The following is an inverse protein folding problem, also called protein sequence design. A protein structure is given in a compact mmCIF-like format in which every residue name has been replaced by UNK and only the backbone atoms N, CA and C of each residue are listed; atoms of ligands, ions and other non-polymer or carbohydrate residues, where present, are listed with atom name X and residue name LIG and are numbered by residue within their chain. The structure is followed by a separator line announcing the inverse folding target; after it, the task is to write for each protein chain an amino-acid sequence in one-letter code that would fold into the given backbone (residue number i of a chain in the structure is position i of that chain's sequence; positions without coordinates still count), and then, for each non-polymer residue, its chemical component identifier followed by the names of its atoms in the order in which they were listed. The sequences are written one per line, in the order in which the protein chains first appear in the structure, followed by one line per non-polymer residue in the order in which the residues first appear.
data_IF_828697965103
#
_entry.id   IF_828697965103
#
_cell.length_a   1.000
_cell.length_b   1.000
_cell.length_c   1.000
_cell.angle_alpha   90.00
_cell.angle_beta   90.00
_cell.angle_gamma   90.00
#
_symmetry.space_group_name_H-M   'P 1'
#
loop_
_entity.id
_entity.type
_entity.pdbx_description
1 polymer ?
#
# COMPACT_ATOMS: atom_id res chain seq x y z
N UNK A 1 74.52 -7.61 47.77
CA UNK A 1 73.25 -7.81 49.27
C UNK A 1 72.05 -7.50 48.33
N UNK A 2 71.17 -8.72 48.11
CA UNK A 2 70.18 -8.82 47.23
C UNK A 2 70.01 -8.70 45.68
N UNK A 3 70.26 -9.76 45.13
CA UNK A 3 68.90 -10.22 44.15
C UNK A 3 67.92 -10.94 44.72
N UNK A 4 66.09 -10.68 44.27
CA UNK A 4 65.90 -10.65 42.55
C UNK A 4 64.71 -9.58 42.49
N UNK A 5 64.04 -10.06 41.39
CA UNK A 5 62.61 -10.58 40.85
C UNK A 5 62.16 -9.95 39.86
N UNK A 6 61.88 -11.34 38.48
CA UNK A 6 60.88 -10.83 37.77
C UNK A 6 59.63 -10.52 38.27
N UNK A 7 58.94 -9.64 37.00
CA UNK A 7 57.74 -9.53 37.13
C UNK A 7 56.91 -8.91 35.52
N UNK A 8 57.15 -10.30 35.20
CA UNK A 8 55.82 -9.96 33.98
C UNK A 8 54.55 -10.07 33.96
N UNK A 9 54.01 -8.74 33.68
CA UNK A 9 52.64 -8.62 33.44
C UNK A 9 52.11 -8.56 32.08
N UNK A 10 51.87 -9.19 31.33
CA UNK A 10 50.71 -9.22 30.18
C UNK A 10 49.43 -9.02 30.27
N UNK A 11 49.32 -7.61 30.72
CA UNK A 11 47.51 -7.35 30.29
C UNK A 11 46.85 -7.36 28.97
N UNK A 12 46.30 -8.54 29.16
CA UNK A 12 46.30 -8.71 27.83
C UNK A 12 44.65 -7.92 28.13
N UNK A 13 44.80 -5.94 27.22
CA UNK A 13 43.21 -5.49 27.58
C UNK A 13 42.70 -5.82 26.43
N UNK A 14 41.55 -6.92 26.79
CA UNK A 14 40.25 -7.21 26.04
C UNK A 14 39.98 -6.23 24.53
N UNK A 15 40.16 -6.48 23.48
CA UNK A 15 39.03 -6.13 22.65
C UNK A 15 37.69 -5.72 22.95
N UNK A 16 37.66 -4.74 23.29
CA UNK A 16 36.14 -3.99 23.71
C UNK A 16 35.89 -3.81 22.20
N UNK A 17 35.75 -4.92 20.87
CA UNK A 17 34.44 -4.71 20.20
C UNK A 17 33.35 -4.73 20.72
N UNK A 18 33.05 -2.96 20.63
CA UNK A 18 31.68 -2.98 20.94
C UNK A 18 30.23 -3.40 19.66
N UNK A 19 30.08 -4.31 20.03
CA UNK A 19 29.28 -4.89 18.98
C UNK A 19 27.76 -4.46 19.62
N UNK A 20 27.61 -3.08 18.77
CA UNK A 20 26.71 -2.42 18.82
C UNK A 20 25.77 -3.40 18.20
N UNK A 21 25.16 -4.29 19.04
CA UNK A 21 23.53 -4.89 18.63
C UNK A 21 23.06 -3.86 17.72
N UNK A 22 23.09 -3.75 16.74
CA UNK A 22 21.75 -3.59 15.62
C UNK A 22 20.62 -3.81 15.50
N UNK A 23 19.60 -4.14 16.77
CA UNK A 23 18.40 -4.58 16.18
C UNK A 23 17.59 -4.06 15.28
N UNK A 24 18.20 -4.69 13.88
CA UNK A 24 17.29 -4.38 12.83
C UNK A 24 15.82 -4.53 13.23
N UNK A 25 15.11 -3.54 13.25
CA UNK A 25 13.48 -3.57 13.37
C UNK A 25 13.57 -3.85 11.81
N UNK A 26 13.24 -5.44 11.41
CA UNK A 26 12.60 -5.39 10.30
C UNK A 26 11.15 -5.43 10.05
N UNK A 27 11.01 -4.07 9.71
CA UNK A 27 10.02 -3.49 9.41
C UNK A 27 9.35 -4.13 8.28
N UNK A 28 8.03 -4.86 8.68
CA UNK A 28 7.38 -5.43 7.20
C UNK A 28 7.63 -4.41 6.30
N UNK A 29 8.07 -5.84 4.92
CA UNK A 29 8.26 -4.74 3.45
C UNK A 29 6.52 -5.05 3.23
N UNK A 30 6.19 -3.89 2.94
CA UNK A 30 4.83 -3.59 1.98
C UNK A 30 4.90 -3.94 0.53
N UNK A 31 3.88 -4.50 0.14
CA UNK A 31 3.14 -4.27 -1.45
C UNK A 31 1.99 -2.92 -1.52
N UNK A 32 2.34 -2.00 -2.33
CA UNK A 32 1.23 -1.05 -2.61
C UNK A 32 0.12 -1.66 -3.48
N UNK A 33 -0.60 -1.22 -3.89
CA UNK A 33 -1.86 -0.84 -4.94
C UNK A 33 -2.86 -0.19 -4.76
N UNK A 34 -2.88 0.85 -6.12
CA UNK A 34 -3.52 2.15 -6.26
C UNK A 34 -4.68 1.45 -7.21
N UNK A 35 -6.02 2.12 -6.72
CA UNK A 35 -7.08 1.80 -7.40
C UNK A 35 -7.59 3.17 -8.10
N UNK A 36 -8.02 3.53 -9.41
CA UNK A 36 -8.20 4.94 -9.88
C UNK A 36 -9.96 4.69 -10.20
N UNK A 37 -11.17 5.39 -9.32
CA UNK A 37 -12.14 5.59 -9.87
C UNK A 37 -12.35 6.56 -10.42
N UNK A 38 -12.62 6.91 -11.91
CA UNK A 38 -12.61 7.63 -13.11
C UNK A 38 -14.09 7.89 -13.41
N UNK A 39 -14.80 8.84 -13.13
CA UNK A 39 -16.08 9.02 -13.90
C UNK A 39 -16.28 10.42 -15.17
N UNK A 40 -16.44 10.18 -16.28
CA UNK A 40 -16.76 11.17 -16.70
C UNK A 40 -18.17 11.63 -16.81
N UNK A 41 -18.13 13.04 -16.20
CA UNK A 41 -19.57 14.15 -16.15
C UNK A 41 -19.91 14.77 -17.30
N UNK A 42 -19.30 14.53 -18.73
CA UNK A 42 -19.06 15.38 -19.94
C UNK A 42 -19.40 14.46 -20.73
N UNK A 43 -19.43 13.04 -21.70
CA UNK A 43 -19.56 12.23 -21.41
C UNK A 43 -17.80 11.64 -22.07
N UNK A 44 -17.84 10.34 -22.08
CA UNK A 44 -16.57 9.88 -21.49
C UNK A 44 -16.34 8.43 -21.04
N UNK A 45 -15.30 7.38 -21.32
CA UNK A 45 -15.66 6.04 -20.48
C UNK A 45 -15.65 6.61 -18.83
N UNK A 46 -16.50 6.23 -17.76
CA UNK A 46 -16.42 5.70 -16.93
C UNK A 46 -15.80 4.37 -16.23
N UNK A 47 -14.36 4.60 -15.42
CA UNK A 47 -14.02 2.91 -15.27
C UNK A 47 -13.27 2.78 -13.98
N UNK A 48 -12.47 1.99 -13.58
CA UNK A 48 -12.00 1.39 -12.12
C UNK A 48 -10.67 1.26 -12.62
N UNK A 49 -9.43 1.55 -12.07
CA UNK A 49 -8.02 0.87 -12.88
C UNK A 49 -7.18 0.53 -11.83
N UNK A 50 -6.69 -0.21 -12.05
CA UNK A 50 -6.28 -1.00 -10.94
C UNK A 50 -4.46 -1.00 -11.56
N UNK A 51 -3.82 -0.69 -10.17
CA UNK A 51 -2.34 -1.06 -10.55
C UNK A 51 -1.56 -1.37 -8.73
N UNK A 52 -1.01 -2.48 -9.08
CA UNK A 52 -0.84 -3.24 -10.14
C UNK A 52 -2.21 -4.03 -10.04
N UNK A 53 -2.49 -5.14 -11.31
CA UNK A 53 -3.70 -5.55 -11.80
C UNK A 53 -4.43 -6.69 -10.26
N UNK A 54 -5.62 -6.48 -10.28
CA UNK A 54 -6.16 -7.25 -9.28
C UNK A 54 -6.89 -8.23 -10.06
N UNK A 55 -6.94 -9.35 -9.49
CA UNK A 55 -7.39 -10.65 -9.65
C UNK A 55 -7.11 -10.50 -11.75
N UNK A 56 -6.08 -10.30 -12.55
CA UNK A 56 -5.53 -10.36 -13.67
C UNK A 56 -6.38 -9.64 -14.29
N UNK A 57 -7.18 -8.34 -13.97
CA UNK A 57 -7.68 -7.39 -14.80
C UNK A 57 -6.92 -6.24 -13.72
N UNK A 58 -6.36 -5.07 -14.95
CA UNK A 58 -5.93 -4.13 -14.85
C UNK A 58 -6.82 -2.92 -15.29
N UNK A 59 -8.06 -2.69 -15.47
CA UNK A 59 -9.16 -2.18 -16.03
C UNK A 59 -10.39 -2.64 -15.79
N UNK A 60 -11.71 -2.03 -15.11
CA UNK A 60 -13.25 -2.74 -15.15
C UNK A 60 -14.04 -1.24 -15.74
N UNK A 61 -14.60 -1.65 -16.59
CA UNK A 61 -15.23 -0.55 -17.43
C UNK A 61 -16.63 -0.44 -16.03
N UNK A 62 -16.88 0.84 -15.83
CA UNK A 62 -18.19 1.28 -15.49
C UNK A 62 -19.50 1.74 -16.25
N UNK A 63 -20.71 2.21 -15.74
CA UNK A 63 -21.44 2.54 -17.01
C UNK A 63 -21.48 4.14 -16.55
N UNK A 64 -21.55 4.35 -18.01
CA UNK A 64 -20.91 6.01 -18.45
C UNK A 64 -22.46 6.80 -17.87
N UNK A 65 -22.25 8.03 -16.94
CA UNK A 65 -23.58 8.92 -16.30
C UNK A 65 -24.23 9.23 -17.38
N UNK A 66 -25.25 9.54 -17.15
CA UNK A 66 -25.79 10.23 -18.53
C UNK A 66 -26.12 11.49 -18.62
N UNK A 67 -26.07 12.45 -18.98
CA UNK A 67 -25.82 13.94 -19.31
C UNK A 67 -27.18 14.56 -18.56
N UNK A 68 -26.77 15.49 -17.42
CA UNK A 68 -27.94 15.90 -16.64
C UNK A 68 -28.16 14.85 -15.41
N UNK A 69 -28.94 15.88 -14.54
CA UNK A 69 -29.68 15.32 -13.08
C UNK A 69 -30.47 14.50 -13.61
N UNK A 70 -31.11 12.87 -13.77
CA UNK A 70 -32.42 12.56 -14.26
C UNK A 70 -32.37 11.19 -13.13
N UNK A 71 -33.78 10.57 -13.52
CA UNK A 71 -33.86 9.39 -12.35
C UNK A 71 -33.09 8.16 -13.02
N UNK A 72 -32.43 8.24 -14.24
CA UNK A 72 -31.54 7.71 -15.04
C UNK A 72 -29.96 7.82 -14.61
N UNK A 73 -29.84 8.98 -13.81
CA UNK A 73 -28.49 9.23 -13.90
C UNK A 73 -28.04 8.90 -12.17
N UNK A 74 -29.22 8.99 -11.40
CA UNK A 74 -29.05 8.37 -9.91
C UNK A 74 -29.34 7.06 -10.21
N UNK A 75 -29.81 5.93 -11.00
CA UNK A 75 -29.66 4.70 -10.89
C UNK A 75 -28.38 4.10 -11.38
N UNK A 76 -27.91 4.88 -12.67
CA UNK A 76 -26.15 4.44 -13.14
C UNK A 76 -25.06 4.77 -12.09
N UNK A 77 -25.69 5.86 -10.98
CA UNK A 77 -24.81 5.83 -9.59
C UNK A 77 -24.41 5.26 -9.10
N UNK A 78 -25.77 4.79 -8.58
CA UNK A 78 -26.17 3.61 -7.53
C UNK A 78 -25.28 2.44 -7.72
N UNK A 79 -25.40 1.79 -9.38
CA UNK A 79 -24.67 0.62 -10.00
C UNK A 79 -23.37 1.02 -9.91
N UNK A 80 -22.95 2.20 -10.44
CA UNK A 80 -21.31 1.92 -10.17
C UNK A 80 -21.05 1.99 -8.81
N UNK A 81 -21.77 2.40 -8.37
CA UNK A 81 -20.90 2.78 -6.29
C UNK A 81 -21.11 1.04 -5.82
N UNK A 82 -22.28 0.26 -6.18
CA UNK A 82 -22.13 -1.23 -5.76
C UNK A 82 -20.69 -2.01 -6.67
N UNK A 83 -20.80 -1.86 -7.96
CA UNK A 83 -19.91 -2.50 -8.56
C UNK A 83 -18.19 -2.03 -7.73
N UNK A 84 -18.07 -0.57 -7.73
CA UNK A 84 -16.55 -0.44 -6.90
C UNK A 84 -17.17 -0.99 -5.42
N UNK A 85 -17.52 -0.91 -4.69
CA UNK A 85 -17.71 -1.35 -3.20
C UNK A 85 -17.27 -2.75 -3.86
N UNK A 86 -17.78 -3.87 -4.62
CA UNK A 86 -17.58 -5.23 -4.79
C UNK A 86 -15.89 -5.12 -4.87
N UNK A 87 -15.53 -4.72 -5.55
CA UNK A 87 -14.05 -4.33 -6.22
C UNK A 87 -12.84 -4.31 -4.63
N UNK A 88 -13.73 -2.93 -3.80
CA UNK A 88 -12.66 -2.57 -2.83
C UNK A 88 -12.95 -3.62 -1.76
N UNK A 89 -14.16 -4.52 -1.71
CA UNK A 89 -14.66 -5.27 -0.87
C UNK A 89 -13.79 -6.47 -0.97
N UNK A 90 -14.03 -7.07 -2.15
CA UNK A 90 -12.61 -8.32 -3.01
C UNK A 90 -11.41 -7.82 -2.20
N UNK A 91 -10.50 -6.64 -2.57
CA UNK A 91 -9.06 -6.17 -2.71
C UNK A 91 -9.14 -6.02 -0.99
N UNK A 92 -9.91 -6.06 -0.35
CA UNK A 92 -9.68 -5.83 1.41
C UNK A 92 -10.07 -7.88 1.81
N UNK A 93 -10.81 -8.69 0.80
CA UNK A 93 -10.83 -10.18 1.64
C UNK A 93 -9.69 -10.51 0.53
N UNK A 94 -8.69 -10.16 -0.02
CA UNK A 94 -7.44 -10.09 -0.34
C UNK A 94 -6.21 -10.55 0.51
N UNK A 95 -6.75 -9.73 1.48
CA UNK A 95 -5.74 -9.52 2.63
C UNK A 95 -5.37 -8.16 2.24
N UNK A 96 -5.39 -7.15 1.32
CA UNK A 96 -5.19 -5.60 1.25
C UNK A 96 -5.69 -4.90 1.94
N UNK A 97 -5.26 -3.82 2.72
CA UNK A 97 -5.32 -2.88 3.93
C UNK A 97 -5.33 -1.64 3.20
N UNK A 98 -6.74 -0.85 3.18
CA UNK A 98 -6.92 0.37 3.21
C UNK A 98 -6.21 1.42 3.83
N UNK A 99 -5.10 2.44 2.85
CA UNK A 99 -4.28 3.53 4.03
C UNK A 99 -4.49 4.64 3.37
N UNK A 100 -4.96 5.03 2.09
CA UNK A 100 -4.93 6.42 1.81
C UNK A 100 -6.44 6.80 0.77
N UNK A 101 -6.98 7.46 0.91
CA UNK A 101 -8.09 7.92 -0.50
C UNK A 101 -8.22 9.20 -0.06
N UNK A 102 -8.14 9.88 -1.50
CA UNK A 102 -7.69 10.90 -2.84
C UNK A 102 -8.94 11.22 -3.45
N UNK A 103 -9.50 12.41 -3.47
CA UNK A 103 -10.77 12.67 -4.71
C UNK A 103 -9.49 13.82 -5.29
N UNK A 104 -9.88 14.41 -6.39
CA UNK A 104 -9.93 15.40 -7.54
C UNK A 104 -11.17 15.20 -8.46
N UNK A 105 -10.28 15.76 -9.23
CA UNK A 105 -11.06 16.12 -10.54
C UNK A 105 -10.97 14.95 -11.50
N UNK A 106 -9.98 13.97 -11.29
CA UNK A 106 -9.92 12.80 -12.34
C UNK A 106 -10.44 11.55 -11.59
N UNK A 107 -11.10 11.69 -10.63
CA UNK A 107 -11.49 10.80 -9.80
C UNK A 107 -11.47 10.73 -8.30
N UNK A 108 -11.53 9.26 -7.99
CA UNK A 108 -11.35 8.91 -6.30
C UNK A 108 -9.97 8.02 -6.85
N UNK A 109 -9.13 8.09 -5.99
CA UNK A 109 -7.97 6.95 -5.54
C UNK A 109 -7.66 6.50 -4.30
N UNK A 110 -7.61 5.37 -4.47
CA UNK A 110 -7.67 4.37 -2.79
C UNK A 110 -6.46 3.81 -3.18
N UNK A 111 -5.27 3.88 -1.78
CA UNK A 111 -4.18 3.36 -1.83
C UNK A 111 -4.32 2.52 -1.06
N UNK A 112 -4.06 1.15 -1.29
CA UNK A 112 -3.81 -0.06 -0.54
C UNK A 112 -2.76 -0.89 -0.35
N UNK A 113 -2.36 -1.17 1.18
CA UNK A 113 -0.82 -1.75 1.27
C UNK A 113 -1.39 -3.48 1.74
N UNK A 114 -0.17 -4.48 1.49
CA UNK A 114 -0.55 -5.86 1.57
C UNK A 114 1.25 -5.93 2.43
N UNK A 115 1.30 -6.52 4.04
CA UNK A 115 2.24 -7.42 4.11
C UNK A 115 2.77 -8.46 3.47
N UNK A 116 4.45 -8.27 2.90
CA UNK A 116 5.11 -9.19 2.62
C UNK A 116 5.30 -10.50 3.23
N UNK A 117 5.51 -11.31 2.97
CA UNK A 117 5.30 -12.81 3.62
C UNK A 117 7.08 -13.06 3.33
#
# INVERSE_FOLDING_TARGET
MFKPMKALLITAGLLLSGATASFAQTAPAYEFMTVLESESQMGGQAKIIFAPAFQGKSEMPLEELPGGVSNKYHTVLRKNMEVVNQQLSGITVAGWELVHVSTDRMGTQYLFRKAKH
#
